data_IF_780969692797
#
_entry.id   IF_780969692797
#
_cell.length_a   1.000
_cell.length_b   1.000
_cell.length_c   1.000
_cell.angle_alpha   90.00
_cell.angle_beta   90.00
_cell.angle_gamma   90.00
#
_symmetry.space_group_name_H-M   'P 1'
#
loop_
_entity.id
_entity.type
_entity.pdbx_description
1 polymer ?
#
# COMPACT_ATOMS: atom_id res chain seq x y z
N UNK A 1 -24.52 59.75 -29.26
CA UNK A 1 -23.99 59.68 -27.78
C UNK A 1 -24.16 57.75 -27.76
N UNK A 2 -23.10 57.48 -27.45
CA UNK A 2 -22.71 55.77 -27.97
C UNK A 2 -23.18 54.97 -26.25
N UNK A 3 -23.47 54.49 -26.44
CA UNK A 3 -23.60 53.56 -24.80
C UNK A 3 -22.40 52.04 -24.70
N UNK A 4 -21.88 52.53 -23.93
CA UNK A 4 -20.61 51.52 -23.84
C UNK A 4 -21.51 50.12 -23.27
N UNK A 5 -20.99 49.12 -23.62
CA UNK A 5 -21.57 47.68 -23.35
C UNK A 5 -21.05 46.99 -21.92
N UNK A 6 -21.00 47.07 -20.93
CA UNK A 6 -20.47 46.52 -19.88
C UNK A 6 -20.38 44.79 -20.17
N UNK A 7 -19.18 44.45 -20.65
CA UNK A 7 -18.77 43.03 -20.56
C UNK A 7 -18.66 42.13 -19.27
N UNK A 8 -19.22 41.66 -18.63
CA UNK A 8 -18.97 40.57 -17.88
C UNK A 8 -18.80 39.23 -17.95
N UNK A 9 -17.60 39.13 -18.27
CA UNK A 9 -16.97 37.95 -18.07
C UNK A 9 -17.86 36.97 -16.87
N UNK A 10 -18.80 36.17 -17.34
CA UNK A 10 -19.01 35.38 -16.50
C UNK A 10 -18.30 34.03 -16.05
N UNK A 11 -17.09 34.13 -15.56
CA UNK A 11 -16.20 33.00 -15.01
C UNK A 11 -17.13 31.73 -14.67
N UNK A 12 -18.03 30.85 -15.99
CA UNK A 12 -18.62 29.63 -15.71
C UNK A 12 -17.87 28.35 -14.65
N UNK A 13 -18.09 28.50 -13.07
CA UNK A 13 -17.96 27.74 -11.87
C UNK A 13 -18.48 26.29 -12.88
N UNK A 14 -17.59 25.46 -13.33
CA UNK A 14 -18.03 24.08 -13.25
C UNK A 14 -18.23 23.27 -12.17
N UNK A 15 -19.74 23.81 -11.98
CA UNK A 15 -20.54 23.18 -10.92
C UNK A 15 -20.69 21.59 -11.72
N UNK A 16 -19.98 20.76 -10.50
CA UNK A 16 -19.96 19.33 -10.91
C UNK A 16 -21.64 19.05 -10.50
N UNK A 17 -22.54 18.89 -11.27
CA UNK A 17 -23.70 18.31 -11.13
C UNK A 17 -23.64 17.14 -10.78
N UNK A 18 -23.99 17.04 -9.87
CA UNK A 18 -24.18 15.45 -8.97
C UNK A 18 -24.90 14.54 -9.99
N UNK A 19 -24.36 13.54 -10.53
CA UNK A 19 -25.01 12.58 -11.81
C UNK A 19 -26.02 11.56 -10.80
N UNK A 20 -26.98 11.93 -11.73
CA UNK A 20 -28.08 11.10 -10.79
C UNK A 20 -27.80 9.79 -11.09
N UNK A 21 -27.93 8.80 -10.17
CA UNK A 21 -27.83 7.99 -10.22
C UNK A 21 -29.11 6.85 -10.90
N UNK A 22 -28.71 6.43 -11.80
CA UNK A 22 -29.68 5.32 -12.63
C UNK A 22 -29.57 4.19 -12.35
N UNK A 23 -30.43 3.50 -11.95
CA UNK A 23 -29.98 1.90 -11.76
C UNK A 23 -30.47 1.28 -12.93
N UNK A 24 -29.31 -0.14 -13.20
CA UNK A 24 -29.19 -0.60 -14.04
C UNK A 24 -28.08 0.22 -15.24
N UNK A 25 -28.14 1.10 -14.85
CA UNK A 25 -27.14 2.36 -16.27
C UNK A 25 -25.95 2.68 -15.60
N UNK A 26 -25.72 3.00 -14.75
CA UNK A 26 -24.11 4.18 -14.12
C UNK A 26 -24.02 3.83 -12.98
N UNK A 27 -24.80 3.14 -12.45
CA UNK A 27 -24.59 2.40 -10.49
C UNK A 27 -23.25 2.03 -10.81
N UNK A 28 -22.53 1.44 -9.49
CA UNK A 28 -21.12 0.57 -9.29
C UNK A 28 -22.01 -0.81 -9.41
N UNK A 29 -22.70 -0.94 -8.96
CA UNK A 29 -23.10 -2.75 -9.24
C UNK A 29 -23.33 -3.18 -10.73
N UNK A 30 -23.92 -1.84 -11.33
CA UNK A 30 -23.91 -2.53 -12.69
C UNK A 30 -22.58 -2.42 -13.81
N UNK A 31 -21.71 -1.62 -13.32
CA UNK A 31 -21.16 -1.27 -14.32
C UNK A 31 -19.26 -1.66 -13.45
N UNK A 32 -19.43 -2.01 -12.10
CA UNK A 32 -17.81 -2.49 -12.00
C UNK A 32 -18.75 -4.02 -10.98
N UNK A 33 -19.24 -5.19 -11.33
CA UNK A 33 -19.50 -5.96 -10.32
C UNK A 33 -18.40 -6.17 -9.51
N UNK A 34 -17.53 -6.66 -9.69
CA UNK A 34 -15.96 -6.72 -8.82
C UNK A 34 -15.76 -6.12 -7.91
N UNK A 35 -15.95 -4.83 -8.11
CA UNK A 35 -15.45 -3.78 -7.62
C UNK A 35 -17.38 -3.96 -6.27
N UNK A 36 -18.39 -3.88 -6.50
CA UNK A 36 -19.27 -4.03 -5.77
C UNK A 36 -19.26 -5.14 -5.44
N UNK A 37 -18.29 -6.54 -5.17
CA UNK A 37 -19.13 -7.67 -4.78
C UNK A 37 -17.41 -7.76 -3.55
N UNK A 38 -16.52 -6.52 -3.47
CA UNK A 38 -16.13 -6.07 -2.54
C UNK A 38 -16.74 -4.89 -1.78
N UNK A 39 -17.66 -4.43 -1.66
CA UNK A 39 -18.68 -3.56 -0.51
C UNK A 39 -18.45 -4.35 0.54
N UNK A 40 -18.93 -3.58 1.59
CA UNK A 40 -18.44 -3.72 2.93
C UNK A 40 -20.05 -4.17 3.50
N UNK A 41 -20.59 -5.05 4.01
CA UNK A 41 -21.99 -5.55 3.97
C UNK A 41 -22.90 -4.91 5.46
N UNK A 42 -21.71 -4.10 6.47
CA UNK A 42 -22.29 -3.58 7.48
C UNK A 42 -22.07 -2.21 7.04
N UNK A 43 -20.58 -1.77 6.67
CA UNK A 43 -20.20 -0.50 7.17
C UNK A 43 -20.61 0.94 6.32
N UNK A 44 -21.33 0.50 5.43
CA UNK A 44 -21.99 1.46 4.38
C UNK A 44 -23.15 2.07 4.86
N UNK A 45 -23.76 2.02 5.91
CA UNK A 45 -25.03 2.65 7.11
C UNK A 45 -25.98 1.92 5.80
N UNK A 46 -26.49 0.73 5.48
CA UNK A 46 -27.40 0.42 4.67
C UNK A 46 -27.19 1.03 3.19
N UNK A 47 -26.15 1.65 2.65
CA UNK A 47 -25.94 2.22 1.42
C UNK A 47 -25.81 0.90 0.46
N UNK A 48 -26.14 0.57 -0.61
CA UNK A 48 -25.83 -0.16 -1.39
C UNK A 48 -25.06 -0.21 -2.81
N UNK A 49 -24.44 -0.84 -3.55
CA UNK A 49 -23.76 -0.41 -4.57
C UNK A 49 -24.63 -0.32 -5.73
N UNK A 50 -25.46 -0.60 -5.81
CA UNK A 50 -26.80 0.09 -6.83
C UNK A 50 -26.80 1.49 -6.91
N UNK A 51 -27.01 2.05 -5.34
CA UNK A 51 -27.34 3.07 -5.01
C UNK A 51 -26.49 3.99 -5.47
N UNK A 52 -25.34 3.91 -6.34
CA UNK A 52 -23.87 4.72 -5.77
C UNK A 52 -23.29 4.56 -7.58
N UNK A 53 -23.50 6.07 -7.82
CA UNK A 53 -22.96 6.32 -9.04
C UNK A 53 -21.32 5.81 -9.45
N UNK A 54 -20.96 4.73 -10.27
CA UNK A 54 -19.51 4.57 -10.64
C UNK A 54 -18.32 5.77 -10.45
N UNK A 55 -18.67 6.75 -10.94
CA UNK A 55 -17.66 7.97 -10.62
C UNK A 55 -18.03 8.69 -9.48
N UNK A 56 -18.87 8.48 -8.53
CA UNK A 56 -19.01 8.99 -7.38
C UNK A 56 -17.25 9.28 -6.35
N UNK A 57 -17.44 10.64 -6.13
CA UNK A 57 -16.87 10.77 -5.04
C UNK A 57 -16.41 10.03 -3.33
N UNK A 58 -17.54 9.60 -3.47
CA UNK A 58 -18.60 9.38 -1.99
C UNK A 58 -17.32 8.28 -1.63
N UNK A 59 -16.66 8.23 -0.15
CA UNK A 59 -16.02 7.39 0.43
C UNK A 59 -16.63 6.13 0.93
N UNK A 60 -16.63 5.31 0.60
CA UNK A 60 -17.44 3.80 0.91
C UNK A 60 -16.07 2.68 1.48
N UNK A 61 -16.48 1.78 2.32
CA UNK A 61 -16.20 0.46 3.02
C UNK A 61 -16.32 -0.31 1.98
N UNK A 62 -14.70 -1.05 1.90
CA UNK A 62 -14.56 -2.05 0.91
C UNK A 62 -14.27 -3.58 1.95
N UNK A 63 -14.43 -4.37 1.66
CA UNK A 63 -13.90 -5.70 2.51
C UNK A 63 -13.62 -7.01 0.95
N UNK A 64 -11.95 -6.86 1.45
CA UNK A 64 -11.43 -8.14 0.35
C UNK A 64 -11.84 -9.27 0.86
N UNK A 65 -11.61 -10.41 -0.28
CA UNK A 65 -11.41 -11.59 0.12
C UNK A 65 -10.65 -11.99 0.91
N UNK A 66 -9.27 -11.54 1.38
CA UNK A 66 -8.80 -11.59 2.26
C UNK A 66 -9.06 -10.73 3.96
N UNK A 67 -10.59 -10.73 3.98
CA UNK A 67 -11.03 -10.00 5.06
C UNK A 67 -10.00 -8.25 5.62
N UNK A 68 -9.21 -7.80 5.02
CA UNK A 68 -9.23 -6.58 5.04
C UNK A 68 -10.46 -5.73 5.10
N UNK A 69 -10.28 -4.66 5.53
CA UNK A 69 -11.31 -3.73 5.68
C UNK A 69 -10.53 -2.49 5.25
N UNK A 70 -10.96 -1.84 4.61
CA UNK A 70 -10.43 -0.34 4.23
C UNK A 70 -11.49 0.76 3.63
N UNK A 71 -11.78 2.03 3.85
CA UNK A 71 -11.84 2.76 3.00
C UNK A 71 -11.68 3.63 2.08
N UNK A 72 -12.44 4.22 0.90
CA UNK A 72 -11.94 4.37 -0.74
C UNK A 72 -13.09 5.04 -1.38
N UNK A 73 -12.73 6.54 -1.93
CA UNK A 73 -14.25 7.16 -2.58
C UNK A 73 -14.01 6.16 -4.04
N UNK A 74 -15.21 5.81 -4.68
CA UNK A 74 -16.07 5.01 -5.03
C UNK A 74 -14.82 4.70 -6.58
N UNK A 75 -14.81 6.49 -6.89
CA UNK A 75 -13.75 7.03 -8.13
C UNK A 75 -12.42 6.03 -8.34
N UNK A 76 -12.19 5.82 -7.12
CA UNK A 76 -10.30 5.73 -7.10
C UNK A 76 -10.60 3.90 -7.31
N UNK A 77 -11.83 3.48 -6.62
CA UNK A 77 -11.61 2.42 -7.55
C UNK A 77 -11.70 1.90 -8.54
N UNK A 78 -12.76 2.67 -9.41
CA UNK A 78 -13.43 2.58 -11.08
C UNK A 78 -12.46 3.19 -11.53
N UNK A 79 -11.94 4.49 -11.09
CA UNK A 79 -11.07 4.92 -12.57
C UNK A 79 -9.51 4.55 -12.11
N UNK A 80 -9.21 4.43 -10.97
CA UNK A 80 -7.46 4.45 -10.62
C UNK A 80 -7.36 2.69 -10.61
N UNK A 81 -7.84 2.03 -10.71
CA UNK A 81 -7.78 0.69 -10.22
C UNK A 81 -7.41 0.52 -8.93
N UNK A 82 -7.45 1.57 -7.78
CA UNK A 82 -7.35 1.02 -6.31
C UNK A 82 -7.99 0.53 -5.60
N UNK A 83 -7.26 -0.88 -5.99
CA UNK A 83 -7.86 -2.09 -4.78
C UNK A 83 -7.25 -2.13 -3.17
N UNK A 84 -7.22 -3.42 -2.50
CA UNK A 84 -6.94 -3.58 -0.96
C UNK A 84 -5.50 -2.65 -0.31
N UNK A 85 -5.71 -1.94 0.07
CA UNK A 85 -4.52 -1.16 0.36
C UNK A 85 -3.03 -1.96 1.30
N UNK A 86 -3.35 -3.08 2.05
CA UNK A 86 -3.24 -3.88 2.70
C UNK A 86 -2.64 -5.23 1.16
N UNK A 87 -3.44 -5.78 0.46
CA UNK A 87 -2.72 -6.52 -0.19
C UNK A 87 -1.94 -6.26 -0.95
N UNK A 88 -2.24 -4.73 -1.35
CA UNK A 88 -0.97 -4.03 -2.30
C UNK A 88 0.84 -3.37 -1.46
N UNK A 89 0.53 -3.82 -0.20
CA UNK A 89 1.46 -3.46 0.45
C UNK A 89 1.78 -2.31 0.67
N UNK A 90 1.08 -1.23 1.04
CA UNK A 90 0.59 0.29 0.92
C UNK A 90 0.39 0.35 2.05
N UNK A 91 -0.30 -0.34 2.71
CA UNK A 91 -0.59 -0.14 4.24
C UNK A 91 0.25 -1.66 5.14
N UNK A 92 0.68 -1.48 6.46
CA UNK A 92 0.66 -2.59 6.81
C UNK A 92 0.16 -2.91 8.00
N UNK A 93 0.00 -3.81 8.00
CA UNK A 93 -0.73 -4.66 8.99
C UNK A 93 0.03 -5.60 9.74
N UNK A 94 0.21 -5.57 10.95
CA UNK A 94 0.74 -7.05 11.48
C UNK A 94 -0.23 -8.46 11.78
N UNK A 95 1.14 -9.63 11.25
CA UNK A 95 0.80 -10.35 11.74
C UNK A 95 0.35 -10.79 9.73
N UNK A 96 0.40 -9.70 8.88
CA UNK A 96 -0.17 -10.26 7.58
C UNK A 96 1.22 -9.83 6.01
N UNK A 97 1.69 -8.43 6.29
CA UNK A 97 2.13 -8.07 5.78
C UNK A 97 3.60 -7.80 6.06
N UNK A 98 3.65 -6.98 7.19
CA UNK A 98 4.98 -6.76 8.03
C UNK A 98 5.96 -7.66 8.09
N UNK A 99 7.36 -7.51 7.80
CA UNK A 99 8.41 -7.68 8.05
C UNK A 99 8.70 -8.89 9.27
N UNK A 100 8.51 -8.82 10.27
CA UNK A 100 8.50 -9.62 11.12
C UNK A 100 7.66 -10.92 11.25
N UNK A 101 6.56 -11.37 10.54
CA UNK A 101 5.96 -12.07 10.02
C UNK A 101 6.74 -12.85 8.45
N UNK A 102 6.49 -12.48 7.31
CA UNK A 102 6.59 -12.32 6.28
C UNK A 102 8.68 -13.02 6.31
N UNK A 103 9.05 -12.55 7.08
CA UNK A 103 10.57 -12.93 6.67
C UNK A 103 11.06 -12.40 8.45
N UNK A 104 10.83 -13.73 9.05
CA UNK A 104 11.09 -13.81 10.19
C UNK A 104 12.77 -13.80 11.03
N UNK A 105 13.59 -14.30 10.75
CA UNK A 105 14.66 -14.35 10.01
C UNK A 105 15.68 -13.39 9.82
N UNK A 106 14.83 -12.79 8.94
CA UNK A 106 15.89 -11.06 8.95
C UNK A 106 15.29 -10.15 9.69
N UNK A 107 14.19 -10.64 9.93
CA UNK A 107 13.85 -9.50 11.48
C UNK A 107 14.50 -9.87 13.01
N UNK A 108 14.80 -10.52 12.61
CA UNK A 108 15.46 -10.98 14.18
C UNK A 108 16.62 -10.50 14.19
N UNK A 109 17.01 -9.44 13.02
CA UNK A 109 18.62 -9.27 12.64
C UNK A 109 17.94 -7.51 12.77
N UNK A 110 16.53 -6.86 13.17
CA UNK A 110 16.43 -5.87 13.19
C UNK A 110 17.19 -4.92 14.45
N UNK A 111 17.91 -3.65 14.32
CA UNK A 111 18.44 -3.05 15.36
C UNK A 111 17.36 -2.83 16.38
N UNK A 112 17.59 -3.13 17.65
CA UNK A 112 16.56 -2.96 18.94
C UNK A 112 16.67 -1.39 19.18
N UNK A 113 17.87 -0.79 19.18
CA UNK A 113 17.18 0.92 19.52
C UNK A 113 17.43 2.14 18.76
N UNK A 114 18.15 1.34 17.59
CA UNK A 114 18.39 2.42 16.74
C UNK A 114 17.35 2.82 15.26
N UNK A 115 16.55 2.29 15.60
CA UNK A 115 15.08 2.43 14.44
C UNK A 115 14.02 3.40 15.35
N UNK A 116 14.59 4.28 16.15
CA UNK A 116 13.70 5.01 16.48
C UNK A 116 12.16 4.77 17.50
N UNK A 117 12.47 3.55 17.64
CA UNK A 117 11.18 2.70 18.50
C UNK A 117 10.40 2.29 17.51
N UNK A 118 10.40 2.44 16.24
CA UNK A 118 9.89 1.56 15.08
C UNK A 118 10.44 0.19 15.09
N UNK A 119 9.17 -0.85 15.52
CA UNK A 119 9.33 -2.60 15.49
C UNK A 119 9.40 -2.83 13.92
N UNK A 120 9.68 -4.11 14.01
CA UNK A 120 9.58 -4.74 12.02
C UNK A 120 8.71 -5.71 12.02
N UNK A 121 7.29 -5.31 12.94
CA UNK A 121 6.05 -5.47 12.71
C UNK A 121 5.40 -4.39 12.50
N UNK A 122 5.56 -3.48 12.68
CA UNK A 122 5.27 -2.29 11.96
C UNK A 122 5.51 -1.87 10.11
N UNK A 123 6.54 -2.19 9.71
CA UNK A 123 7.42 -2.10 8.76
C UNK A 123 7.03 -3.53 7.34
N UNK A 124 6.61 -2.96 6.56
CA UNK A 124 6.08 -3.51 5.40
C UNK A 124 7.43 -4.23 4.68
N UNK A 125 7.81 -5.80 4.77
CA UNK A 125 8.33 -6.59 4.17
C UNK A 125 9.08 -6.24 2.93
N UNK A 126 8.22 -5.16 1.66
CA UNK A 126 8.33 -4.92 0.49
C UNK A 126 9.07 -3.04 0.24
N UNK A 127 9.11 -2.83 1.76
CA UNK A 127 9.41 -1.39 1.57
C UNK A 127 10.90 -0.72 1.33
N UNK A 128 11.34 0.23 0.18
CA UNK A 128 12.42 0.88 0.40
C UNK A 128 13.24 1.83 1.55
N UNK A 129 12.13 1.46 2.81
CA UNK A 129 12.81 2.46 4.06
C UNK A 129 14.16 1.65 4.56
N UNK A 130 15.20 2.67 4.44
CA UNK A 130 16.43 2.42 5.16
C UNK A 130 16.08 1.95 7.04
N UNK A 131 16.46 1.02 7.44
CA UNK A 131 16.66 0.77 9.06
C UNK A 131 18.15 0.29 9.29
N UNK A 132 18.21 0.34 10.16
CA UNK A 132 19.13 0.05 11.18
C UNK A 132 19.30 -1.97 11.44
N UNK A 133 20.51 -2.34 11.25
CA UNK A 133 20.18 -4.18 11.38
C UNK A 133 21.53 -4.33 12.35
N UNK A 134 21.54 -5.56 13.10
CA UNK A 134 22.66 -5.88 14.06
C UNK A 134 22.58 -7.37 13.37
N UNK A 135 23.40 -7.92 13.16
CA UNK A 135 24.07 -9.43 12.64
C UNK A 135 24.19 -9.97 14.45
N UNK A 136 24.61 -11.69 14.02
CA UNK A 136 24.47 -12.33 15.21
C UNK A 136 25.80 -11.99 15.71
N UNK A 137 26.91 -11.58 14.67
CA UNK A 137 28.16 -11.74 15.19
C UNK A 137 28.52 -9.51 15.65
N UNK A 138 27.20 -9.08 16.03
CA UNK A 138 27.42 -7.54 16.37
C UNK A 138 27.80 -6.72 15.70
N UNK A 139 27.56 -6.86 14.36
CA UNK A 139 27.85 -5.41 13.55
C UNK A 139 26.90 -5.01 12.99
N UNK A 140 26.95 -3.41 13.02
CA UNK A 140 25.38 -2.77 12.82
C UNK A 140 25.63 -2.07 11.39
N UNK A 141 24.73 -2.20 10.64
CA UNK A 141 24.87 -1.39 8.94
C UNK A 141 23.28 -0.72 9.19
N UNK A 142 23.68 -0.36 8.12
CA UNK A 142 21.74 0.78 7.27
C UNK A 142 21.73 -0.01 6.05
N UNK A 143 20.42 -0.52 5.93
CA UNK A 143 19.62 -0.81 4.31
C UNK A 143 18.71 -0.71 4.49
N UNK A 144 17.96 -1.21 3.14
CA UNK A 144 16.99 -0.54 3.14
C UNK A 144 15.99 -2.00 3.23
N UNK A 145 15.13 -2.35 3.59
CA UNK A 145 14.32 -3.02 4.14
C UNK A 145 13.81 -4.39 2.52
N UNK A 146 13.90 -3.72 1.76
CA UNK A 146 13.49 -4.28 0.51
C UNK A 146 14.69 -5.08 -0.08
N UNK A 147 15.82 -4.35 0.66
CA UNK A 147 17.68 -5.46 0.06
C UNK A 147 17.44 -6.45 0.53
N UNK A 148 17.26 -6.49 2.04
CA UNK A 148 17.49 -7.50 3.14
C UNK A 148 16.48 -8.69 2.86
N UNK A 149 15.22 -8.41 2.47
CA UNK A 149 13.77 -9.26 1.80
C UNK A 149 13.78 -9.77 0.87
N UNK A 150 14.05 -9.31 -0.60
CA UNK A 150 14.09 -9.21 -2.21
C UNK A 150 15.25 -9.54 -2.89
N UNK A 151 16.26 -8.68 -2.24
CA UNK A 151 17.43 -8.96 -2.62
C UNK A 151 18.65 -9.95 -1.86
N UNK A 152 18.73 -10.26 -1.08
CA UNK A 152 19.26 -11.58 0.14
C UNK A 152 20.23 -10.43 0.31
N UNK A 153 20.37 -9.67 0.23
CA UNK A 153 21.37 -8.90 0.95
C UNK A 153 21.94 -9.17 2.56
N UNK A 154 23.06 -9.67 3.29
CA UNK A 154 23.70 -9.91 4.51
C UNK A 154 24.15 -8.70 5.10
N UNK A 155 25.24 -9.00 6.04
CA UNK A 155 25.46 -8.05 6.57
C UNK A 155 27.08 -7.86 5.76
N UNK A 156 27.31 -6.75 5.03
CA UNK A 156 28.61 -6.13 4.58
C UNK A 156 29.85 -6.94 5.22
N UNK A 157 29.92 -6.58 6.46
CA UNK A 157 30.85 -7.05 7.31
C UNK A 157 31.42 -8.46 7.11
N UNK A 158 30.82 -9.17 7.68
CA UNK A 158 30.25 -11.22 7.34
C UNK A 158 30.22 -11.39 5.99
N UNK A 159 30.14 -10.65 4.59
CA UNK A 159 30.56 -10.89 3.59
C UNK A 159 31.72 -10.50 3.18
N UNK A 160 32.54 -9.58 3.75
CA UNK A 160 33.70 -9.12 3.43
C UNK A 160 34.65 -10.33 4.33
N UNK A 161 34.35 -10.35 5.61
CA UNK A 161 35.34 -11.65 6.00
C UNK A 161 35.07 -13.29 5.49
N UNK A 162 34.08 -13.73 4.86
CA UNK A 162 33.89 -14.82 4.16
C UNK A 162 34.66 -14.80 3.04
N UNK A 163 34.66 -13.57 1.72
CA UNK A 163 35.46 -13.33 0.73
C UNK A 163 36.95 -13.71 1.04
N UNK A 164 37.26 -12.87 1.90
CA UNK A 164 38.51 -12.99 2.85
C UNK A 164 39.26 -14.15 3.08
N UNK A 165 38.75 -14.91 3.60
CA UNK A 165 39.31 -16.76 3.98
C UNK A 165 39.53 -17.49 3.13
N UNK A 166 41.24 -17.79 2.51
CA UNK A 166 41.67 -18.38 1.42
C UNK A 166 40.39 -19.48 1.64
N UNK A 167 40.48 -20.46 -0.07
CA UNK A 167 39.97 -21.50 -0.01
C UNK A 167 40.63 -22.75 0.67
N UNK A 168 40.28 -23.68 1.51
CA UNK A 168 41.12 -24.53 1.67
C UNK A 168 41.57 -25.04 0.38
N UNK A 169 42.92 -25.74 0.32
CA UNK A 169 43.15 -26.20 -0.70
C UNK A 169 42.39 -27.55 -0.73
N UNK A 170 41.69 -27.95 -2.09
CA UNK A 170 41.37 -29.20 -2.49
C UNK A 170 42.86 -30.23 -2.23
N UNK A 171 43.08 -31.22 -1.28
CA UNK A 171 43.76 -31.73 -0.92
C UNK A 171 43.39 -33.57 -1.85
N UNK A 172 43.93 -33.34 -3.31
CA UNK A 172 43.51 -34.59 -3.97
C UNK A 172 44.63 -35.48 -3.55
N UNK A 173 43.70 -36.74 -3.13
CA UNK A 173 44.20 -37.67 -2.92
C UNK A 173 43.85 -38.63 -3.96
#
# INVERSE_FOLDING_TARGET
MRAMGDGRREFGGKGTVPRRVLVGANNLATKYPKVAAEWHPAKNNGLLPSQVAAGSGRKVWCLCLKGHEWEVAVNKRTCQGRGCPVCAGKRVLAGFNDLATKYPKVAAEWHPTKNKGLFSSQVAAATHRKAWWLCPEGHKWEAAVNSRTSGGAGCPSCALAKARRPGTPHIGA
#
